data_IF_693921276222
#
_entry.id   IF_693921276222
#
_cell.length_a   1.000
_cell.length_b   1.000
_cell.length_c   1.000
_cell.angle_alpha   90.00
_cell.angle_beta   90.00
_cell.angle_gamma   90.00
#
_symmetry.space_group_name_H-M   'P 1'
#
loop_
_entity.id
_entity.type
_entity.pdbx_description
1 polymer ?
#
# COMPACT_ATOMS: atom_id res chain seq x y z
N UNK A 1 17.91 17.23 21.71
CA UNK A 1 19.38 16.63 20.27
C UNK A 1 18.32 15.28 20.65
N UNK A 2 19.13 14.54 19.05
CA UNK A 2 18.32 13.28 19.69
C UNK A 2 19.29 12.29 20.44
N UNK A 3 17.91 11.34 21.06
CA UNK A 3 19.10 10.13 22.13
C UNK A 3 19.10 8.99 21.51
N UNK A 4 20.75 8.62 21.20
CA UNK A 4 20.95 7.76 20.29
C UNK A 4 21.60 6.62 20.91
N UNK A 5 21.31 5.72 21.42
CA UNK A 5 21.89 4.27 22.14
C UNK A 5 23.62 4.30 21.38
N UNK A 6 24.73 4.23 22.72
CA UNK A 6 25.86 4.11 22.24
C UNK A 6 26.32 3.41 21.13
N UNK A 7 25.79 2.24 21.20
CA UNK A 7 26.04 1.17 20.02
C UNK A 7 25.17 0.69 19.07
N UNK A 8 24.91 2.28 18.17
CA UNK A 8 24.08 2.59 17.00
C UNK A 8 25.11 3.18 16.30
N UNK A 9 24.97 2.91 15.09
CA UNK A 9 25.89 3.46 14.06
C UNK A 9 24.59 4.68 13.34
N UNK A 10 25.31 5.77 12.87
CA UNK A 10 23.97 7.06 12.60
C UNK A 10 25.84 7.28 11.46
N UNK A 11 25.24 7.29 10.32
CA UNK A 11 25.93 8.23 8.90
C UNK A 11 26.01 9.57 9.59
N UNK A 12 27.35 10.42 9.68
CA UNK A 12 27.32 11.68 10.01
C UNK A 12 26.77 12.79 8.97
N UNK A 13 26.24 12.33 8.21
CA UNK A 13 25.44 12.82 6.86
C UNK A 13 23.83 13.17 7.43
N UNK A 14 23.24 11.64 7.80
CA UNK A 14 22.20 11.56 8.05
C UNK A 14 21.45 12.78 9.01
N UNK A 15 20.09 13.08 8.46
CA UNK A 15 19.34 14.41 9.28
C UNK A 15 18.14 13.81 10.15
N UNK A 16 18.67 13.75 11.47
CA UNK A 16 17.37 13.58 12.45
C UNK A 16 16.88 14.88 13.60
N UNK A 17 15.58 15.03 13.35
CA UNK A 17 14.86 15.79 14.20
C UNK A 17 15.22 15.50 15.92
N UNK A 18 15.57 16.65 16.71
CA UNK A 18 15.98 16.73 18.27
C UNK A 18 15.42 15.64 19.11
N UNK A 19 14.39 15.41 18.79
CA UNK A 19 13.36 13.92 19.37
C UNK A 19 13.00 12.38 19.24
N UNK A 20 14.23 12.24 17.76
CA UNK A 20 14.63 11.31 17.56
C UNK A 20 14.76 10.22 18.54
N UNK A 21 14.66 8.99 18.58
CA UNK A 21 15.13 7.96 19.67
C UNK A 21 15.90 7.01 18.58
N UNK A 22 17.33 6.01 19.23
CA UNK A 22 17.37 5.59 18.46
C UNK A 22 18.10 4.20 19.43
N UNK A 23 17.92 3.09 18.89
CA UNK A 23 18.03 2.48 19.81
C UNK A 23 19.44 1.60 19.44
N UNK A 24 19.84 0.34 20.48
CA UNK A 24 21.04 -0.64 20.13
C UNK A 24 21.10 -1.44 18.92
N UNK A 25 22.09 -1.08 18.23
CA UNK A 25 22.87 -1.72 17.43
C UNK A 25 21.46 -1.57 15.70
N UNK A 26 21.29 -0.23 16.46
CA UNK A 26 20.35 0.20 14.88
C UNK A 26 21.55 0.85 14.22
N UNK A 27 20.93 0.78 12.59
CA UNK A 27 21.57 1.34 11.70
C UNK A 27 21.05 2.12 11.10
N UNK A 28 21.55 3.60 10.51
CA UNK A 28 21.10 5.00 9.83
C UNK A 28 22.16 5.42 8.82
N UNK A 29 21.92 5.17 7.62
CA UNK A 29 22.94 5.83 6.64
C UNK A 29 22.53 6.67 6.28
N UNK A 30 23.65 7.36 5.50
CA UNK A 30 23.81 8.59 5.08
C UNK A 30 23.23 9.34 4.55
N UNK A 31 22.17 8.92 4.13
CA UNK A 31 21.10 9.84 3.14
C UNK A 31 19.64 9.96 3.46
N UNK A 32 19.69 9.08 4.84
CA UNK A 32 18.47 9.40 5.76
C UNK A 32 17.64 9.97 6.24
N UNK A 33 17.02 10.60 6.53
CA UNK A 33 16.26 12.31 7.28
C UNK A 33 14.66 11.71 7.61
N UNK A 34 14.73 11.50 8.95
CA UNK A 34 13.61 11.37 10.30
C UNK A 34 12.92 12.72 10.74
N UNK A 35 11.91 12.65 10.47
CA UNK A 35 11.18 14.04 11.23
C UNK A 35 11.20 13.31 12.96
N UNK A 36 10.29 14.70 13.18
CA UNK A 36 9.81 14.46 14.95
C UNK A 36 9.59 13.45 15.19
N UNK A 37 10.02 12.94 16.82
CA UNK A 37 9.01 11.91 17.45
C UNK A 37 9.13 10.52 16.78
N UNK A 38 10.43 10.04 15.90
CA UNK A 38 10.45 8.57 14.77
C UNK A 38 10.84 8.08 16.47
N UNK A 39 11.08 6.93 16.26
CA UNK A 39 11.56 5.78 16.88
C UNK A 39 12.45 4.85 16.18
N UNK A 40 13.55 4.38 16.26
CA UNK A 40 13.74 3.31 15.60
C UNK A 40 14.69 2.27 16.57
N UNK A 41 14.03 1.11 17.02
CA UNK A 41 14.56 0.48 17.63
C UNK A 41 15.28 -0.57 17.62
N UNK A 42 16.12 -1.25 18.33
CA UNK A 42 17.47 -1.99 18.19
C UNK A 42 17.49 -3.16 17.20
N UNK A 43 18.58 -2.81 16.73
CA UNK A 43 19.14 -3.47 15.53
C UNK A 43 18.07 -3.43 14.15
N UNK A 44 17.21 -2.23 14.24
CA UNK A 44 16.79 -1.89 12.72
C UNK A 44 17.67 -0.90 11.99
N UNK A 45 17.59 -0.97 10.89
CA UNK A 45 18.33 -0.96 9.52
C UNK A 45 17.50 0.29 8.84
N UNK A 46 17.93 1.31 8.73
CA UNK A 46 17.73 2.71 7.39
C UNK A 46 18.50 2.96 6.43
N UNK A 47 17.89 2.95 5.58
CA UNK A 47 19.19 3.09 4.56
C UNK A 47 18.29 3.54 3.31
N UNK A 48 19.71 3.94 1.79
CA UNK A 48 19.25 4.80 0.95
C UNK A 48 18.78 6.02 1.02
N UNK A 49 17.65 6.27 0.06
CA UNK A 49 17.45 7.85 0.05
C UNK A 49 16.48 8.10 0.72
N UNK A 50 15.94 7.65 2.45
CA UNK A 50 14.88 6.97 2.88
C UNK A 50 14.50 8.59 3.42
N UNK A 51 13.23 8.90 3.60
CA UNK A 51 12.87 10.39 3.86
C UNK A 51 11.69 10.10 4.78
N UNK A 52 11.63 9.71 5.75
CA UNK A 52 10.18 9.81 6.38
C UNK A 52 10.08 11.28 7.48
N UNK A 53 8.46 11.07 7.61
CA UNK A 53 7.95 12.19 8.39
C UNK A 53 7.97 11.79 9.73
N UNK A 54 7.08 12.26 10.59
CA UNK A 54 6.81 12.43 12.11
C UNK A 54 6.59 11.24 12.88
N UNK A 55 6.95 10.87 13.73
CA UNK A 55 6.11 9.76 14.38
C UNK A 55 6.05 8.43 14.08
N UNK A 56 7.27 8.24 13.18
CA UNK A 56 7.24 6.83 12.64
C UNK A 56 8.37 5.84 13.45
N UNK A 57 7.39 4.49 14.18
CA UNK A 57 8.14 3.70 14.15
C UNK A 57 8.51 2.63 13.53
N UNK A 58 9.85 2.41 13.88
CA UNK A 58 10.91 1.18 13.07
C UNK A 58 10.92 0.17 13.94
N UNK A 59 10.33 -0.72 13.83
CA UNK A 59 11.11 -1.91 15.12
C UNK A 59 11.77 -2.68 14.53
N UNK A 60 12.22 -3.99 15.35
CA UNK A 60 13.49 -4.18 15.16
C UNK A 60 13.68 -5.34 14.05
N UNK A 61 14.98 -5.53 13.78
CA UNK A 61 15.18 -5.85 12.38
C UNK A 61 14.53 -5.82 10.91
N UNK A 62 13.60 -4.42 11.17
CA UNK A 62 12.97 -3.77 9.85
C UNK A 62 14.43 -3.48 8.88
N UNK A 63 14.15 -3.34 7.59
CA UNK A 63 14.67 -2.60 6.76
C UNK A 63 14.15 -2.02 5.65
N UNK A 64 14.63 -0.73 5.90
CA UNK A 64 14.08 0.46 5.23
C UNK A 64 14.38 1.42 4.54
N UNK A 65 14.48 1.42 2.94
CA UNK A 65 14.98 1.80 2.36
C UNK A 65 16.07 1.10 1.07
N UNK A 66 16.44 -0.45 1.54
CA UNK A 66 16.33 -1.61 1.04
C UNK A 66 16.92 -1.39 -0.68
N UNK A 67 17.94 -1.96 -1.35
CA UNK A 67 18.08 -1.47 -2.61
C UNK A 67 16.97 -2.72 -3.61
N UNK A 68 16.11 -2.25 -4.68
CA UNK A 68 15.47 -2.65 -5.44
C UNK A 68 15.65 -4.28 -5.28
N UNK A 69 14.99 -5.41 -5.56
CA UNK A 69 15.26 -6.91 -5.93
C UNK A 69 14.32 -6.62 -7.70
N UNK A 70 15.35 -5.85 -8.44
CA UNK A 70 14.80 -6.31 -9.64
C UNK A 70 16.10 -5.73 -10.27
N UNK A 71 16.12 -6.73 -11.42
CA UNK A 71 18.00 -7.04 -12.21
C UNK A 71 18.06 -5.76 -13.36
N UNK A 72 17.25 -4.63 -13.35
CA UNK A 72 16.56 -3.82 -14.19
C UNK A 72 17.67 -2.25 -13.49
N UNK A 73 17.94 -2.63 -12.04
CA UNK A 73 17.93 -1.42 -11.28
C UNK A 73 19.33 -1.34 -11.44
N UNK A 74 20.06 0.41 -11.40
CA UNK A 74 21.11 0.82 -12.21
C UNK A 74 21.95 0.95 -11.14
N UNK A 75 21.61 1.70 -9.71
CA UNK A 75 21.96 2.30 -8.71
C UNK A 75 21.74 3.85 -8.61
N UNK A 76 21.03 4.34 -9.09
CA UNK A 76 20.03 5.54 -9.27
C UNK A 76 20.00 6.08 -8.37
N UNK A 77 19.61 7.13 -7.89
CA UNK A 77 19.22 7.97 -6.50
C UNK A 77 18.02 7.57 -5.90
N UNK A 78 17.45 6.62 -6.48
CA UNK A 78 16.44 6.36 -5.89
C UNK A 78 16.05 6.42 -4.80
N UNK A 79 14.32 6.54 -4.17
CA UNK A 79 14.53 7.04 -2.89
C UNK A 79 12.91 6.31 -2.46
N UNK A 80 12.89 6.06 -0.79
CA UNK A 80 12.17 6.02 -0.12
C UNK A 80 11.15 7.01 0.39
N UNK A 81 9.91 7.84 0.48
CA UNK A 81 9.25 8.52 0.90
C UNK A 81 8.20 7.93 1.72
N UNK A 82 7.77 7.93 3.14
CA UNK A 82 7.24 8.28 4.23
C UNK A 82 6.40 9.12 4.97
N UNK A 83 5.12 9.07 4.54
CA UNK A 83 4.61 9.94 5.66
C UNK A 83 4.78 10.11 7.35
N UNK A 84 3.63 10.37 7.99
CA UNK A 84 3.90 10.11 9.36
C UNK A 84 2.73 8.95 10.00
N UNK A 85 3.20 8.63 11.41
CA UNK A 85 2.48 7.78 12.27
C UNK A 85 2.30 6.37 11.68
N UNK A 86 3.07 6.10 11.08
CA UNK A 86 3.67 4.52 10.24
C UNK A 86 4.01 3.83 11.73
N UNK A 87 3.82 2.59 11.46
CA UNK A 87 4.45 1.42 12.34
C UNK A 87 5.17 0.36 11.18
N UNK A 88 6.37 0.19 11.34
CA UNK A 88 7.09 -0.85 10.38
C UNK A 88 7.40 -1.91 11.61
N UNK A 89 6.92 -3.08 11.81
CA UNK A 89 6.67 -4.54 12.52
C UNK A 89 8.41 -4.95 12.08
N UNK A 90 8.55 -5.63 12.99
CA UNK A 90 9.69 -6.83 12.91
C UNK A 90 9.86 -7.39 11.47
N UNK A 91 10.75 -7.60 10.50
CA UNK A 91 11.49 -8.09 9.55
C UNK A 91 10.99 -7.24 8.59
N UNK A 92 9.87 -6.21 9.16
CA UNK A 92 9.12 -5.14 7.69
C UNK A 92 10.66 -4.96 6.66
N UNK A 93 10.45 -5.15 5.46
CA UNK A 93 11.46 -4.82 4.38
C UNK A 93 10.45 -3.56 3.20
N UNK A 94 11.13 -2.38 3.11
CA UNK A 94 10.82 -1.81 2.58
C UNK A 94 11.82 -1.32 1.00
N UNK A 95 11.69 -1.28 -0.13
CA UNK A 95 12.72 -1.17 -1.10
C UNK A 95 12.16 0.33 -1.41
N UNK A 96 13.57 1.18 -2.12
CA UNK A 96 13.50 2.34 -3.00
C UNK A 96 12.87 2.16 -3.90
N UNK A 97 12.56 3.37 -4.74
CA UNK A 97 12.10 2.87 -6.61
C UNK A 97 12.97 2.44 -7.60
N UNK A 98 12.72 2.54 -8.49
CA UNK A 98 13.67 1.87 -9.59
C UNK A 98 13.69 3.51 -10.72
N UNK A 99 14.88 3.57 -11.37
CA UNK A 99 15.13 4.72 -12.54
C UNK A 99 13.36 4.55 -13.32
N UNK A 100 13.17 3.68 -13.39
CA UNK A 100 11.63 2.92 -14.64
C UNK A 100 10.34 2.87 -14.26
N UNK A 101 10.83 2.90 -13.02
CA UNK A 101 9.23 2.65 -11.88
C UNK A 101 8.72 4.30 -11.35
N UNK A 102 9.16 5.50 -12.02
CA UNK A 102 9.01 6.68 -11.26
C UNK A 102 10.47 7.02 -10.19
N UNK A 103 11.49 6.52 -9.80
CA UNK A 103 12.43 6.90 -8.81
C UNK A 103 12.21 6.93 -7.52
N UNK A 104 10.80 6.20 -7.42
CA UNK A 104 10.45 6.46 -5.72
C UNK A 104 9.02 5.69 -5.49
N UNK A 105 9.41 4.93 -4.10
CA UNK A 105 8.71 4.25 -3.10
C UNK A 105 7.91 4.83 -2.26
N UNK A 106 6.21 5.05 -2.22
CA UNK A 106 5.88 5.85 -1.35
C UNK A 106 4.61 5.22 -0.40
N UNK A 107 4.64 5.98 0.76
CA UNK A 107 3.80 5.29 1.94
C UNK A 107 3.26 6.82 2.38
N UNK A 108 1.95 6.79 2.13
CA UNK A 108 1.62 7.48 3.28
C UNK A 108 1.10 7.78 4.85
N UNK A 109 0.54 7.79 5.83
CA UNK A 109 0.51 8.41 6.59
C UNK A 109 -0.69 6.86 7.64
N UNK A 110 0.00 6.96 9.17
CA UNK A 110 -0.82 5.84 9.84
C UNK A 110 -0.89 4.45 9.35
N UNK A 111 -0.41 4.13 8.64
CA UNK A 111 0.02 2.52 8.13
C UNK A 111 0.36 2.00 9.03
N UNK A 112 0.15 0.40 9.18
CA UNK A 112 0.61 -0.40 10.52
C UNK A 112 1.03 -1.65 9.02
N UNK A 113 2.33 -1.56 9.15
CA UNK A 113 3.29 -2.83 8.40
C UNK A 113 3.10 -4.05 9.49
N UNK A 114 2.42 -4.83 9.31
CA UNK A 114 3.32 -6.21 10.46
C UNK A 114 4.04 -6.47 10.49
N UNK A 115 4.85 -7.88 11.19
CA UNK A 115 5.85 -8.27 11.27
C UNK A 115 6.11 -9.35 9.97
N UNK A 116 7.13 -9.09 9.06
CA UNK A 116 7.28 -9.50 8.03
C UNK A 116 6.87 -9.22 7.03
N UNK A 117 5.97 -8.45 6.70
CA UNK A 117 5.47 -7.41 5.36
C UNK A 117 6.80 -7.05 4.68
N UNK A 118 6.54 -6.77 3.23
CA UNK A 118 7.62 -7.11 2.21
C UNK A 118 6.61 -5.52 1.25
N UNK A 119 7.28 -4.42 1.17
CA UNK A 119 6.89 -3.41 -0.22
C UNK A 119 8.35 -3.37 -0.91
N UNK A 120 7.33 -3.83 -2.19
CA UNK A 120 8.39 -3.70 -3.11
C UNK A 120 8.72 -2.54 -3.92
N UNK A 121 9.53 -2.18 -4.71
CA UNK A 121 10.19 -1.13 -5.35
C UNK A 121 9.12 -0.65 -6.00
N UNK A 122 8.94 0.71 -6.12
CA UNK A 122 7.55 1.68 -6.71
C UNK A 122 6.81 1.70 -6.59
N UNK A 123 6.01 0.80 -5.38
CA UNK A 123 4.86 1.05 -4.58
C UNK A 123 4.01 1.91 -3.96
N UNK A 124 3.12 2.32 -4.19
CA UNK A 124 2.24 3.61 -3.96
C UNK A 124 1.45 3.22 -3.01
N UNK A 125 1.88 3.72 -1.74
CA UNK A 125 0.45 2.95 -0.27
C UNK A 125 -0.17 4.34 0.13
N UNK A 126 -1.45 4.25 0.34
CA UNK A 126 -2.30 5.19 0.68
C UNK A 126 -2.26 5.60 2.46
N UNK A 127 -3.19 6.15 2.94
CA UNK A 127 -2.94 6.54 4.53
C UNK A 127 -3.62 5.72 4.84
N UNK A 128 -3.83 5.08 6.33
CA UNK A 128 -4.03 4.15 7.23
C UNK A 128 -4.04 2.92 6.99
N UNK A 129 -3.38 2.40 6.09
CA UNK A 129 -3.16 1.20 5.52
C UNK A 129 -2.94 -0.11 6.43
N UNK A 130 -3.08 -1.27 6.58
CA UNK A 130 -3.04 -2.45 7.20
C UNK A 130 -2.63 -3.51 6.34
N UNK A 131 -1.19 -3.96 6.74
CA UNK A 131 -0.61 -5.01 6.11
C UNK A 131 -0.41 -6.21 7.27
N UNK A 132 -1.19 -6.86 7.38
CA UNK A 132 -1.04 -8.29 7.85
C UNK A 132 0.48 -8.79 8.19
N UNK A 133 0.49 -9.80 9.13
CA UNK A 133 2.00 -10.54 8.78
C UNK A 133 2.02 -11.14 7.83
N UNK A 134 3.34 -10.93 7.17
CA UNK A 134 3.72 -12.13 6.14
C UNK A 134 3.15 -11.97 4.58
N UNK A 135 2.44 -10.15 4.57
CA UNK A 135 1.66 -9.95 3.11
C UNK A 135 2.89 -9.55 2.13
N UNK A 136 2.93 -9.34 1.11
CA UNK A 136 4.03 -9.26 0.22
C UNK A 136 3.56 -8.25 -0.96
N UNK A 137 4.03 -7.52 -1.32
CA UNK A 137 3.78 -6.10 -2.34
C UNK A 137 5.02 -6.97 -3.27
N UNK A 138 4.65 -6.74 -4.48
CA UNK A 138 5.70 -6.92 -5.50
C UNK A 138 5.78 -5.72 -5.73
N UNK A 139 6.49 -5.03 -6.92
CA UNK A 139 7.32 -3.78 -7.31
C UNK A 139 5.81 -3.24 -8.21
N UNK A 140 5.54 -2.13 -7.65
CA UNK A 140 4.85 -0.96 -8.72
C UNK A 140 3.56 -1.19 -8.44
N UNK A 141 2.96 -1.86 -7.18
CA UNK A 141 1.68 -1.96 -6.80
C UNK A 141 1.05 -0.80 -6.07
N UNK A 142 -0.25 -0.11 -5.92
CA UNK A 142 -1.23 0.55 -5.67
C UNK A 142 -2.04 0.33 -4.71
N UNK A 143 -1.90 0.98 -3.43
CA UNK A 143 -2.76 0.48 -2.24
C UNK A 143 -3.83 2.28 -2.31
N UNK A 144 -4.86 2.02 -2.10
CA UNK A 144 -5.98 3.35 -1.97
C UNK A 144 -5.62 3.48 -0.48
N UNK A 145 -6.35 4.44 -0.14
CA UNK A 145 -6.44 5.00 1.47
C UNK A 145 -7.45 3.39 2.67
N UNK A 146 -7.11 3.45 3.37
CA UNK A 146 -7.63 2.32 4.29
C UNK A 146 -7.35 0.93 3.77
N UNK A 147 -7.14 0.64 3.01
CA UNK A 147 -6.94 -0.79 2.32
C UNK A 147 -6.29 -1.62 3.49
N UNK A 148 -7.21 -2.85 3.96
CA UNK A 148 -6.07 -3.75 4.51
C UNK A 148 -6.36 -4.87 3.89
N UNK A 149 -4.99 -5.61 3.88
CA UNK A 149 -4.61 -7.16 3.74
C UNK A 149 -4.25 -7.62 4.75
N UNK A 150 -4.69 -8.89 4.91
CA UNK A 150 -5.01 -10.13 5.80
C UNK A 150 -3.66 -10.82 5.10
N UNK A 151 -3.48 -11.73 6.61
CA UNK A 151 -1.93 -11.98 6.36
C UNK A 151 -1.37 -13.45 5.54
N UNK A 152 -0.11 -13.52 4.88
CA UNK A 152 0.41 -14.59 3.97
C UNK A 152 -0.48 -14.52 2.95
N UNK A 153 -1.08 -13.37 2.26
CA UNK A 153 -1.54 -12.47 1.29
C UNK A 153 -0.09 -11.71 0.56
N UNK A 154 -0.67 -12.04 -1.12
CA UNK A 154 0.69 -11.35 -2.01
C UNK A 154 -0.33 -10.83 -2.68
N UNK A 155 0.70 -9.47 -3.13
CA UNK A 155 -0.23 -8.83 -4.69
C UNK A 155 0.92 -9.00 -5.92
N UNK A 156 0.73 -9.18 -6.59
CA UNK A 156 1.61 -8.99 -8.30
C UNK A 156 2.33 -7.99 -8.52
N UNK A 157 2.90 -7.55 -9.54
CA UNK A 157 3.58 -6.20 -9.70
C UNK A 157 2.31 -5.27 -10.46
N UNK A 158 2.51 -4.02 -10.46
CA UNK A 158 1.20 -3.41 -10.63
C UNK A 158 -0.14 -3.74 -10.53
N UNK A 159 -0.61 -4.02 -9.67
CA UNK A 159 -1.74 -4.89 -9.14
C UNK A 159 -2.25 -3.28 -8.29
N UNK A 160 -3.75 -2.80 -8.10
CA UNK A 160 -3.94 -2.10 -7.67
C UNK A 160 -4.95 -2.47 -6.80
N UNK A 161 -5.30 -1.86 -5.63
CA UNK A 161 -6.37 -2.10 -4.61
C UNK A 161 -7.42 -0.50 -4.30
N UNK A 162 -8.18 -0.60 -4.29
CA UNK A 162 -9.10 0.41 -4.00
C UNK A 162 -9.07 0.93 -3.11
N UNK A 163 -8.93 2.13 -2.35
CA UNK A 163 -9.85 2.69 -1.53
C UNK A 163 -10.81 1.57 -0.47
N UNK A 164 -10.32 1.43 0.62
CA UNK A 164 -11.40 0.78 1.51
C UNK A 164 -11.51 -0.87 1.46
N UNK A 165 -10.60 -1.18 0.57
CA UNK A 165 -10.89 -2.59 0.01
C UNK A 165 -10.33 -3.42 1.22
N UNK A 166 -10.53 -4.64 1.36
CA UNK A 166 -10.46 -5.70 2.23
C UNK A 166 -9.77 -6.95 1.44
N UNK A 167 -8.92 -7.52 1.64
CA UNK A 167 -8.50 -8.94 1.10
C UNK A 167 -8.47 -9.82 2.47
N UNK A 168 -8.60 -11.32 1.85
CA UNK A 168 -8.84 -12.27 2.63
C UNK A 168 -7.48 -12.87 2.79
N UNK A 169 -7.28 -13.72 3.83
CA UNK A 169 -6.22 -14.15 4.14
C UNK A 169 -5.33 -14.99 2.82
N UNK A 170 -4.40 -15.83 2.91
CA UNK A 170 -3.92 -16.44 2.00
C UNK A 170 -4.22 -15.96 0.55
N UNK A 171 -4.33 -14.81 0.17
CA UNK A 171 -4.65 -14.49 -1.07
C UNK A 171 -3.42 -13.80 -2.07
N UNK A 172 -3.74 -14.94 -3.19
CA UNK A 172 -2.60 -14.32 -4.25
C UNK A 172 -3.55 -13.28 -5.42
N UNK A 173 -3.41 -12.38 -5.09
CA UNK A 173 -3.79 -10.89 -5.95
C UNK A 173 -2.89 -10.37 -6.89
N UNK A 174 -3.66 -10.95 -8.51
CA UNK A 174 -3.45 -11.54 -9.39
C UNK A 174 -3.83 -10.25 -10.65
N UNK A 175 -5.18 -9.76 -10.33
CA UNK A 175 -5.98 -9.15 -10.96
C UNK A 175 -6.08 -7.42 -9.80
N UNK A 176 -6.62 -6.31 -10.91
CA UNK A 176 -7.14 -5.04 -9.82
C UNK A 176 -8.20 -5.27 -8.47
N UNK A 177 -8.26 -4.98 -7.63
CA UNK A 177 -9.82 -4.95 -6.71
C UNK A 177 -10.30 -3.59 -6.48
N UNK A 178 -11.59 -3.72 -6.93
CA UNK A 178 -12.00 -2.19 -6.82
C UNK A 178 -12.21 -1.76 -5.39
N UNK A 179 -12.61 -0.47 -5.18
CA UNK A 179 -12.70 0.49 -3.84
C UNK A 179 -13.91 -0.58 -3.12
N UNK A 180 -13.86 -0.20 -1.81
CA UNK A 180 -15.29 -0.72 -0.95
C UNK A 180 -15.42 -2.04 -0.84
N UNK A 181 -14.77 -3.04 -1.32
CA UNK A 181 -15.09 -4.72 -1.67
C UNK A 181 -14.43 -5.12 -0.73
N UNK A 182 -14.47 -6.75 -0.32
CA UNK A 182 -14.02 -7.67 -0.45
C UNK A 182 -13.44 -8.66 -0.94
N UNK A 183 -12.71 -9.07 -1.21
CA UNK A 183 -12.31 -9.90 -2.11
C UNK A 183 -11.19 -11.11 -1.21
N UNK A 184 -11.75 -12.56 -1.86
CA UNK A 184 -10.89 -13.48 -0.98
C UNK A 184 -10.93 -14.67 -1.80
N UNK A 185 -9.81 -15.43 -1.39
CA UNK A 185 -9.71 -16.61 -2.01
C UNK A 185 -8.45 -16.96 -2.17
N UNK A 186 -8.12 -18.06 -2.73
CA UNK A 186 -6.42 -18.28 -2.89
C UNK A 186 -6.36 -17.72 -4.53
N UNK A 187 -6.98 -17.51 -5.39
CA UNK A 187 -7.41 -16.95 -6.72
C UNK A 187 -8.80 -15.63 -6.17
N UNK A 188 -8.65 -14.80 -5.44
CA UNK A 188 -9.24 -13.72 -4.73
C UNK A 188 -10.60 -13.20 -5.78
N UNK A 189 -11.41 -13.74 -5.14
CA UNK A 189 -12.77 -13.29 -6.37
C UNK A 189 -13.14 -11.92 -5.93
N UNK A 190 -13.74 -11.10 -5.98
CA UNK A 190 -15.34 -10.15 -5.09
C UNK A 190 -16.26 -10.40 -5.00
N UNK A 191 -16.08 -10.65 -3.32
CA UNK A 191 -16.98 -11.32 -2.50
C UNK A 191 -18.43 -10.61 -2.18
N UNK A 192 -18.35 -9.51 -1.96
CA UNK A 192 -19.36 -8.50 -1.36
C UNK A 192 -18.75 -7.09 -1.22
N UNK A 193 -19.51 -6.10 -0.57
CA UNK A 193 -18.94 -4.95 0.40
C UNK A 193 -18.43 -5.11 1.06
N UNK A 194 -17.61 -4.32 1.66
CA UNK A 194 -16.48 -4.21 2.96
C UNK A 194 -17.69 -3.37 4.10
N UNK A 195 -18.78 -3.70 4.43
CA UNK A 195 -19.84 -2.93 4.56
C UNK A 195 -19.14 -2.77 6.32
N UNK A 196 -18.20 -3.65 6.80
CA UNK A 196 -17.57 -3.55 8.47
C UNK A 196 -16.87 -2.71 8.51
N UNK A 197 -15.77 -2.66 7.50
CA UNK A 197 -15.08 -1.26 7.55
C UNK A 197 -15.38 -0.24 7.27
N UNK A 198 -16.44 -0.11 6.32
CA UNK A 198 -17.04 1.25 5.60
C UNK A 198 -18.09 1.91 6.81
N UNK A 199 -18.97 1.04 7.83
CA UNK A 199 -19.18 1.61 8.58
C UNK A 199 -18.03 2.17 10.13
N UNK A 200 -17.22 1.49 10.41
CA UNK A 200 -16.12 2.18 11.11
C UNK A 200 -15.73 3.52 10.69
N UNK A 201 -15.44 3.44 9.40
CA UNK A 201 -15.75 4.64 9.03
C UNK A 201 -16.14 5.97 8.28
N UNK A 202 -17.70 5.66 9.27
CA UNK A 202 -18.47 6.11 9.41
C UNK A 202 -19.40 6.91 8.15
N UNK A 203 -19.58 5.15 7.15
CA UNK A 203 -20.11 5.60 6.09
C UNK A 203 -21.47 5.49 6.91
N UNK A 204 -22.79 6.23 6.14
CA UNK A 204 -24.35 5.67 6.48
C UNK A 204 -24.63 4.03 5.91
N UNK A 205 -25.78 3.87 6.24
CA UNK A 205 -26.20 2.26 6.14
C UNK A 205 -27.20 2.92 4.45
N UNK A 206 -27.59 3.66 3.89
CA UNK A 206 -27.78 3.95 2.73
C UNK A 206 -26.63 4.18 1.72
N UNK A 207 -25.32 4.76 2.08
CA UNK A 207 -24.00 4.56 1.17
C UNK A 207 -24.10 2.79 0.86
N UNK A 208 -23.86 2.69 2.10
CA UNK A 208 -23.38 0.83 2.43
C UNK A 208 -24.32 0.15 0.95
N UNK A 209 -26.21 0.63 1.45
CA UNK A 209 -26.73 -0.34 0.68
C UNK A 209 -26.75 0.08 -0.64
N UNK A 210 -26.38 1.61 -1.50
CA UNK A 210 -26.06 1.29 -2.40
C UNK A 210 -24.83 1.20 -3.23
N UNK A 211 -24.03 1.02 -2.76
CA UNK A 211 -22.49 -0.33 -2.79
C UNK A 211 -23.16 -1.41 -2.93
N UNK A 212 -23.66 -1.94 -2.15
CA UNK A 212 -24.57 -3.23 -2.04
C UNK A 212 -25.21 -3.48 -3.62
N UNK A 213 -26.21 -2.73 -3.68
CA UNK A 213 -27.32 -2.41 -4.86
C UNK A 213 -26.17 -2.60 -6.44
N UNK A 214 -25.38 -1.87 -6.03
CA UNK A 214 -24.02 -1.60 -7.48
C UNK A 214 -23.56 -3.23 -7.32
N UNK A 215 -23.10 -3.65 -6.40
CA UNK A 215 -22.37 -4.97 -6.24
C UNK A 215 -23.45 -5.83 -6.99
N UNK A 216 -24.74 -5.76 -6.76
CA UNK A 216 -25.33 -7.03 -7.23
C UNK A 216 -25.73 -6.91 -8.67
N UNK A 217 -25.98 -5.44 -9.49
CA UNK A 217 -25.23 -5.51 -10.75
C UNK A 217 -24.46 -5.55 -11.49
N UNK A 218 -23.26 -5.50 -10.80
CA UNK A 218 -21.76 -5.99 -11.22
C UNK A 218 -21.59 -7.03 -11.49
N UNK A 219 -21.87 -7.63 -10.18
CA UNK A 219 -20.96 -9.27 -9.57
C UNK A 219 -22.04 -9.94 -9.68
N UNK A 220 -23.34 -9.74 -9.32
CA UNK A 220 -24.49 -10.89 -8.96
C UNK A 220 -24.76 -11.61 -10.26
N UNK A 221 -25.30 -13.29 -9.79
CA UNK A 221 -25.37 -14.31 -10.37
C UNK A 221 -26.20 -14.16 -11.87
N UNK A 222 -26.98 -12.68 -11.71
CA UNK A 222 -28.39 -12.22 -12.94
C UNK A 222 -27.55 -11.42 -13.99
N UNK A 223 -26.44 -10.67 -13.23
CA UNK A 223 -25.55 -9.89 -14.20
C UNK A 223 -25.20 -10.10 -15.52
N UNK A 224 -26.09 -9.69 -16.57
CA UNK A 224 -25.94 -9.87 -17.53
C UNK A 224 -25.23 -8.44 -18.66
N UNK A 225 -24.17 -8.87 -19.85
CA UNK A 225 -23.46 -7.70 -20.33
C UNK A 225 -22.40 -7.80 -20.35
N UNK A 226 -21.46 -6.90 -20.87
CA UNK A 226 -19.91 -6.50 -20.48
C UNK A 226 -19.93 -5.55 -18.96
N UNK A 227 -18.76 -6.04 -18.49
CA UNK A 227 -18.52 -5.35 -16.95
C UNK A 227 -18.74 -3.83 -17.30
N UNK A 228 -18.25 -2.92 -18.54
CA UNK A 228 -18.40 -1.79 -18.80
C UNK A 228 -20.05 -1.44 -19.03
N UNK A 229 -20.69 -2.03 -19.51
CA UNK A 229 -22.24 -2.11 -19.90
C UNK A 229 -23.24 -2.14 -18.57
N UNK A 230 -22.50 -2.80 -17.04
CA UNK A 230 -23.16 -3.00 -16.11
C UNK A 230 -22.63 -1.62 -14.83
N UNK A 231 -21.44 -1.47 -15.07
CA UNK A 231 -20.70 -0.36 -14.62
C UNK A 231 -21.94 1.44 -15.07
N UNK A 232 -22.21 1.23 -16.99
CA UNK A 232 -22.92 2.63 -17.01
C UNK A 232 -24.41 2.11 -16.42
N UNK A 233 -25.29 0.92 -16.05
CA UNK A 233 -26.24 0.40 -15.56
C UNK A 233 -26.59 1.45 -14.21
N UNK A 234 -25.02 1.33 -13.37
CA UNK A 234 -25.13 1.66 -11.96
C UNK A 234 -25.37 3.07 -12.27
N UNK A 235 -24.56 3.63 -12.93
CA UNK A 235 -24.46 5.19 -13.04
C UNK A 235 -25.98 5.41 -13.70
N UNK A 236 -26.17 5.04 -13.90
CA UNK A 236 -27.45 5.62 -14.82
C UNK A 236 -28.50 5.35 -13.80
N UNK A 237 -28.36 4.98 -12.98
CA UNK A 237 -29.45 4.65 -11.51
C UNK A 237 -29.22 5.64 -10.32
N UNK A 238 -28.04 5.82 -10.49
CA UNK A 238 -27.08 6.68 -9.24
C UNK A 238 -26.42 7.71 -9.98
N UNK A 239 -26.69 9.17 -10.23
CA UNK A 239 -25.57 9.70 -11.77
C UNK A 239 -24.89 10.76 -10.55
N UNK A 240 -25.35 11.14 -9.37
CA UNK A 240 -24.65 11.92 -8.61
C UNK A 240 -24.06 11.26 -7.18
N UNK A 241 -23.68 9.61 -7.02
CA UNK A 241 -23.28 8.82 -6.12
C UNK A 241 -21.50 8.90 -6.31
N UNK A 242 -21.19 9.89 -5.32
CA UNK A 242 -19.27 9.98 -5.85
C UNK A 242 -18.84 8.42 -5.69
N UNK A 243 -19.28 7.39 -4.47
CA UNK A 243 -18.82 6.28 -4.26
C UNK A 243 -18.67 5.12 -5.37
N UNK A 244 -20.27 5.35 -6.46
CA UNK A 244 -20.65 4.52 -7.05
C UNK A 244 -19.61 5.42 -8.26
N UNK A 245 -19.41 6.49 -8.27
CA UNK A 245 -18.70 7.08 -10.11
C UNK A 245 -17.25 6.27 -9.50
N UNK A 246 -16.62 6.54 -7.85
CA UNK A 246 -15.38 5.82 -7.62
C UNK A 246 -15.49 4.26 -7.70
N UNK A 247 -16.18 3.51 -7.92
CA UNK A 247 -16.31 1.85 -7.99
C UNK A 247 -16.22 1.82 -9.53
N UNK A 248 -17.35 2.26 -10.13
CA UNK A 248 -17.37 1.84 -11.08
C UNK A 248 -16.12 2.58 -12.24
N UNK A 249 -15.90 3.62 -12.30
CA UNK A 249 -14.38 4.33 -12.64
C UNK A 249 -13.48 2.98 -12.76
N UNK A 250 -13.06 3.06 -11.53
CA UNK A 250 -12.04 2.06 -11.27
C UNK A 250 -11.98 0.44 -11.98
N UNK A 251 -12.76 0.20 -12.03
CA UNK A 251 -13.64 -1.04 -12.32
C UNK A 251 -13.79 -0.86 -14.49
N UNK A 252 -13.71 0.16 -14.87
CA UNK A 252 -13.89 0.38 -16.28
C UNK A 252 -12.34 0.89 -16.46
N UNK A 253 -11.85 1.54 -15.80
CA UNK A 253 -10.01 1.70 -15.92
C UNK A 253 -9.15 0.65 -16.04
N UNK A 254 -9.45 -0.36 -15.20
CA UNK A 254 -8.60 -1.10 -15.32
C UNK A 254 -9.18 -2.47 -16.41
N UNK A 255 -10.39 -2.50 -16.92
CA UNK A 255 -10.84 -3.00 -17.83
C UNK A 255 -9.55 -2.74 -19.61
N UNK A 256 -10.41 -1.16 -19.18
CA UNK A 256 -9.80 -0.52 -20.63
C UNK A 256 -8.07 -0.94 -20.67
N UNK A 257 -7.09 -1.81 -19.36
CA UNK A 257 -5.91 -1.76 -19.40
C UNK A 257 -5.09 -0.16 -19.56
N UNK A 258 -5.15 1.04 -19.05
CA UNK A 258 -4.35 2.13 -18.61
C UNK A 258 -3.66 1.90 -17.50
N UNK A 259 -4.30 1.46 -16.51
CA UNK A 259 -3.88 1.32 -15.03
C UNK A 259 -4.01 0.31 -14.71
N UNK A 260 -3.35 0.01 -13.46
CA UNK A 260 -3.22 -1.59 -12.76
C UNK A 260 -2.39 -2.84 -13.37
N UNK A 261 -3.02 -3.51 -13.33
CA UNK A 261 -2.02 -5.05 -13.65
C UNK A 261 -2.03 -5.07 -15.29
N UNK A 262 -3.06 -4.45 -15.88
CA UNK A 262 -2.76 -4.28 -17.03
C UNK A 262 -1.82 -3.22 -17.78
N UNK A 263 -1.25 -2.43 -17.05
CA UNK A 263 -0.15 -2.09 -17.53
C UNK A 263 0.83 -2.10 -17.87
N UNK A 264 1.14 -3.61 -17.05
CA UNK A 264 2.50 -4.68 -18.23
C UNK A 264 2.02 -4.90 -19.33
N UNK A 265 0.89 -4.94 -19.77
CA UNK A 265 0.72 -5.42 -21.65
C UNK A 265 0.78 -4.44 -22.47
N UNK A 266 1.27 -2.87 -21.64
CA UNK A 266 1.94 -1.91 -22.82
C UNK A 266 3.25 -1.62 -22.56
N UNK A 267 3.95 -1.78 -21.25
CA UNK A 267 5.03 -1.84 -21.28
C UNK A 267 5.99 -1.89 -22.96
N UNK A 268 6.85 -1.56 -22.78
CA UNK A 268 7.57 -1.51 -24.07
C UNK A 268 8.59 -2.38 -23.43
N UNK A 269 8.75 -3.62 -24.36
CA UNK A 269 10.35 -4.34 -23.58
C UNK A 269 11.74 -3.56 -23.65
#
# INVERSE_FOLDING_TARGET
MAQIHPSAIVEPVAQLAADVTVGAGAYIGPHVVLGAGCVVHHHATLEGHTVAGEKNEFYPYCLIGGKPQDLKYRGGDCRVIIGSHNRFREYSTVNIGTEDGGWETRVGNHGLFMAGVHLGHDSLVGNHVILANGVMLAGHVELGDYVIISGGSAVTHFGRIGQMAFIGGLSGVQHDIPPFMIAEGFHPEVRGVNQIGLRRRGFSEERIEALWQAYRLIYGRAAAGTVQERCAKVLATYPDNADLQLLTGTIVESAGGKNGRYRELFRKA
#
